data_IF_804273014709
#
_entry.id   IF_804273014709
#
_cell.length_a   1.000
_cell.length_b   1.000
_cell.length_c   1.000
_cell.angle_alpha   90.00
_cell.angle_beta   90.00
_cell.angle_gamma   90.00
#
_symmetry.space_group_name_H-M   'P 1'
#
loop_
_entity.id
_entity.type
_entity.pdbx_description
1 polymer ?
#
# COMPACT_ATOMS: atom_id res chain seq x y z
N UNK A 1 2.31 2.23 19.55
CA UNK A 1 1.00 2.04 19.01
C UNK A 1 1.60 3.31 17.75
N UNK A 2 1.49 2.58 16.45
CA UNK A 2 1.27 3.74 15.21
C UNK A 2 0.09 3.58 14.73
N UNK A 3 -0.07 5.18 13.80
CA UNK A 3 -1.41 5.26 13.43
C UNK A 3 -0.38 5.30 12.06
N UNK A 4 -1.23 5.47 10.98
CA UNK A 4 -1.15 6.16 9.74
C UNK A 4 -2.44 6.85 8.74
N UNK A 5 -2.31 7.91 8.09
CA UNK A 5 -3.18 8.99 7.81
C UNK A 5 -2.48 10.19 6.46
N UNK A 6 -2.96 10.48 5.91
CA UNK A 6 -3.22 11.10 4.69
C UNK A 6 -2.57 12.77 6.19
N UNK A 7 -1.41 13.43 5.89
CA UNK A 7 -1.08 14.36 6.67
C UNK A 7 -0.72 15.61 5.63
N UNK A 8 -0.35 15.33 4.50
CA UNK A 8 0.00 17.08 3.57
C UNK A 8 -1.01 16.73 2.50
N UNK A 9 -1.45 18.01 2.00
CA UNK A 9 -3.11 17.61 1.28
C UNK A 9 -2.42 19.31 0.06
N UNK A 10 -1.01 19.82 -0.02
CA UNK A 10 -0.79 20.98 -0.52
C UNK A 10 0.48 20.68 -0.49
N UNK A 11 0.95 21.07 -1.54
CA UNK A 11 2.60 20.92 -2.52
C UNK A 11 2.70 22.05 -3.21
N UNK A 12 3.62 22.87 -2.90
CA UNK A 12 3.97 24.73 -3.25
C UNK A 12 2.32 25.19 -3.74
N UNK A 13 1.77 25.39 -5.24
CA UNK A 13 0.70 25.65 -5.76
C UNK A 13 -0.62 24.83 -5.74
N UNK A 14 -0.11 23.60 -5.57
CA UNK A 14 -1.07 22.32 -5.47
C UNK A 14 -1.85 22.14 -4.82
N UNK A 15 -2.83 21.41 -4.47
CA UNK A 15 -3.76 21.31 -3.91
C UNK A 15 -4.41 19.61 -4.24
N UNK A 16 -4.20 18.74 -3.21
CA UNK A 16 -5.51 17.26 -3.27
C UNK A 16 -6.61 17.52 -3.19
N UNK A 17 -7.25 16.85 -4.01
CA UNK A 17 -9.22 17.14 -4.35
C UNK A 17 -9.61 16.30 -3.20
N UNK A 18 -8.95 15.14 -2.67
CA UNK A 18 -9.52 13.95 -2.54
C UNK A 18 -8.95 13.95 -0.97
N UNK A 19 -9.96 13.39 0.11
CA UNK A 19 -9.29 12.99 1.84
C UNK A 19 -8.09 12.25 1.18
N UNK A 20 -8.33 10.53 0.48
CA UNK A 20 -7.36 9.77 0.36
C UNK A 20 -5.76 10.11 -0.44
N UNK A 21 -5.94 10.94 -1.13
CA UNK A 21 -4.65 11.86 -1.25
C UNK A 21 -3.54 12.25 -0.89
N UNK A 22 -3.78 12.79 0.52
CA UNK A 22 -2.79 13.06 1.38
C UNK A 22 -1.84 12.52 1.20
N UNK A 23 -0.54 13.05 1.57
CA UNK A 23 1.03 12.30 1.72
C UNK A 23 0.81 11.58 3.25
N UNK A 24 1.18 10.14 2.94
CA UNK A 24 1.43 9.24 4.12
C UNK A 24 1.93 9.99 5.24
N UNK A 25 1.27 10.03 6.41
CA UNK A 25 1.82 10.54 7.61
C UNK A 25 1.90 9.76 8.64
N UNK A 26 3.21 9.35 9.25
CA UNK A 26 3.50 8.07 10.03
C UNK A 26 3.12 8.70 11.37
N UNK A 27 2.24 8.04 12.32
CA UNK A 27 2.43 9.00 13.82
C UNK A 27 3.15 7.59 14.61
N UNK A 28 4.06 7.60 15.56
CA UNK A 28 3.99 7.06 16.71
C UNK A 28 3.89 7.28 17.98
N UNK A 29 3.27 6.27 18.56
CA UNK A 29 2.99 6.70 20.50
C UNK A 29 3.79 5.73 21.28
N UNK A 30 4.77 5.83 21.69
CA UNK A 30 5.50 4.77 22.21
C UNK A 30 5.73 4.96 24.05
N UNK A 31 5.59 4.22 24.55
CA UNK A 31 5.17 4.04 26.62
C UNK A 31 6.45 3.63 27.10
N UNK A 32 7.01 4.10 27.88
CA UNK A 32 8.34 3.94 28.58
C UNK A 32 8.15 4.93 30.04
N UNK A 33 8.12 4.12 31.20
CA UNK A 33 8.21 4.07 32.40
C UNK A 33 7.24 4.92 32.65
N UNK A 34 6.33 4.94 32.42
CA UNK A 34 4.86 5.83 32.76
C UNK A 34 4.60 7.10 31.46
N UNK A 35 5.72 7.37 30.68
CA UNK A 35 5.49 8.50 29.79
C UNK A 35 5.36 8.12 28.42
N UNK A 36 4.61 9.20 28.09
CA UNK A 36 4.27 8.78 26.14
C UNK A 36 5.32 9.81 25.87
N UNK A 37 5.88 9.10 24.49
CA UNK A 37 6.34 9.48 23.69
C UNK A 37 5.98 9.68 22.30
N UNK A 38 6.13 10.61 21.40
CA UNK A 38 5.63 10.73 20.35
C UNK A 38 6.67 11.01 19.36
N UNK A 39 6.55 10.25 17.97
CA UNK A 39 6.75 10.96 17.30
C UNK A 39 6.48 10.57 15.62
N UNK A 40 6.54 11.23 14.40
CA UNK A 40 6.12 11.29 13.23
C UNK A 40 6.44 11.64 12.32
N UNK A 41 6.82 11.04 11.09
CA UNK A 41 6.97 11.24 9.97
C UNK A 41 6.66 11.17 8.49
N UNK A 42 6.35 11.74 7.10
CA UNK A 42 6.19 11.28 5.93
C UNK A 42 6.40 10.34 5.73
N UNK A 43 5.45 9.55 5.33
CA UNK A 43 6.27 8.50 4.39
C UNK A 43 7.03 8.66 3.22
N UNK A 44 8.49 8.81 3.30
CA UNK A 44 9.30 8.73 2.19
C UNK A 44 9.21 7.90 1.11
N UNK A 45 8.32 7.43 0.16
CA UNK A 45 7.98 7.23 -0.78
C UNK A 45 8.48 7.66 -1.97
N UNK A 46 8.90 6.54 -3.07
CA UNK A 46 8.49 7.20 -4.56
C UNK A 46 7.88 8.41 -5.28
N UNK A 47 6.48 8.16 -4.59
CA UNK A 47 5.35 9.49 -4.65
C UNK A 47 5.96 10.56 -3.56
N UNK A 48 6.40 10.49 -2.83
CA UNK A 48 6.04 11.71 -1.84
C UNK A 48 8.11 12.34 -2.04
N UNK A 49 8.90 11.48 -2.37
CA UNK A 49 9.91 12.43 -3.04
C UNK A 49 9.57 13.02 -4.18
N UNK A 50 9.05 12.90 -5.04
CA UNK A 50 9.17 13.57 -6.65
C UNK A 50 8.15 14.48 -6.69
N UNK A 51 7.15 14.74 -6.00
CA UNK A 51 6.24 15.22 -5.60
C UNK A 51 7.00 16.64 -5.03
N UNK A 52 7.56 16.17 -3.60
CA UNK A 52 8.73 17.31 -2.78
C UNK A 52 9.81 18.16 -3.62
N UNK A 53 10.46 17.20 -4.59
CA UNK A 53 11.46 17.25 -5.77
C UNK A 53 10.96 18.39 -6.37
N UNK A 54 9.69 18.26 -6.99
CA UNK A 54 9.25 19.05 -8.31
C UNK A 54 8.64 20.43 -7.56
N UNK A 55 8.08 20.69 -6.12
CA UNK A 55 7.79 21.43 -5.57
C UNK A 55 6.01 21.69 -5.78
N UNK A 56 5.56 20.56 -6.48
CA UNK A 56 3.93 20.35 -6.85
C UNK A 56 3.82 19.08 -7.04
N UNK A 57 2.17 18.71 -6.78
CA UNK A 57 1.77 17.23 -7.26
C UNK A 57 2.15 17.03 -8.88
N UNK A 58 2.96 15.98 -9.13
CA UNK A 58 3.20 15.40 -10.09
C UNK A 58 2.91 14.01 -10.83
N UNK A 59 2.63 13.44 -9.66
CA UNK A 59 1.91 11.81 -9.75
C UNK A 59 0.31 11.75 -9.68
N UNK A 60 -0.06 11.41 -10.48
CA UNK A 60 -1.46 11.46 -10.23
C UNK A 60 -1.78 10.23 -8.73
N UNK A 61 -3.12 10.47 -8.13
CA UNK A 61 -3.62 9.75 -7.01
C UNK A 61 -4.91 9.72 -6.99
N UNK A 62 -5.58 8.85 -6.04
CA UNK A 62 -6.78 8.02 -6.20
C UNK A 62 -7.94 9.12 -6.88
N UNK A 63 -7.75 10.31 -6.31
CA UNK A 63 -9.35 11.86 -6.39
C UNK A 63 -8.30 12.91 -7.53
N UNK A 64 -7.24 12.72 -7.60
CA UNK A 64 -6.58 14.13 -7.93
C UNK A 64 -5.63 13.29 -9.06
N UNK A 65 -6.07 13.72 -10.38
CA UNK A 65 -5.38 13.69 -11.36
C UNK A 65 -4.42 14.22 -11.41
N UNK A 66 -3.26 13.92 -12.12
CA UNK A 66 -2.08 14.90 -12.51
C UNK A 66 -2.87 16.31 -13.37
N UNK A 67 -2.49 17.86 -12.59
CA UNK A 67 -2.27 18.70 -13.64
C UNK A 67 -1.08 18.99 -14.94
N UNK A 68 -1.77 19.08 -15.83
CA UNK A 68 -0.72 18.48 -17.09
C UNK A 68 0.67 19.74 -17.46
N UNK A 69 1.69 19.10 -17.19
CA UNK A 69 3.31 20.08 -16.91
C UNK A 69 2.67 20.92 -17.75
N UNK A 70 2.91 22.47 -17.34
CA UNK A 70 3.15 23.78 -18.43
C UNK A 70 3.98 23.52 -19.54
N UNK A 71 5.18 22.71 -18.89
CA UNK A 71 6.81 22.68 -19.77
C UNK A 71 6.54 21.45 -21.15
N UNK A 72 5.24 20.79 -20.97
CA UNK A 72 5.20 19.62 -21.68
C UNK A 72 4.48 20.20 -23.06
N UNK A 73 4.99 19.98 -24.14
CA UNK A 73 4.15 20.49 -25.77
C UNK A 73 3.00 19.68 -25.54
N UNK A 74 2.17 20.31 -26.25
CA UNK A 74 0.74 19.85 -27.07
C UNK A 74 0.79 17.86 -27.50
N UNK A 75 2.00 17.68 -27.99
CA UNK A 75 2.71 16.37 -28.37
C UNK A 75 2.98 15.93 -26.92
N UNK A 76 3.68 16.03 -26.70
CA UNK A 76 4.47 15.71 -25.21
C UNK A 76 2.89 15.35 -24.23
N UNK A 77 2.12 16.27 -24.25
CA UNK A 77 0.83 16.08 -23.41
C UNK A 77 -0.07 14.75 -24.26
N UNK A 78 -0.35 15.33 -25.39
CA UNK A 78 -0.76 14.03 -25.92
C UNK A 78 0.13 12.60 -25.94
N UNK A 79 1.15 12.33 -26.07
CA UNK A 79 1.88 11.01 -25.66
C UNK A 79 1.61 10.61 -24.25
N UNK A 80 1.79 11.69 -23.02
CA UNK A 80 1.70 11.02 -21.69
C UNK A 80 0.38 10.42 -21.34
N UNK A 81 -1.17 10.99 -22.44
CA UNK A 81 -2.08 10.30 -22.25
C UNK A 81 -1.57 8.65 -22.84
N UNK A 82 -1.09 8.33 -23.61
CA UNK A 82 -0.84 6.86 -24.45
C UNK A 82 0.28 6.11 -23.37
N UNK A 83 1.44 6.70 -23.00
CA UNK A 83 1.93 6.12 -22.17
C UNK A 83 1.81 6.74 -20.39
N UNK A 84 1.17 5.74 -20.03
CA UNK A 84 0.88 5.92 -18.53
C UNK A 84 2.91 6.24 -17.76
N UNK A 85 2.88 7.25 -17.77
CA UNK A 85 3.78 7.42 -16.73
C UNK A 85 3.88 7.01 -15.32
N UNK A 86 5.28 6.02 -14.89
CA UNK A 86 5.28 5.28 -13.68
C UNK A 86 4.84 5.91 -12.75
N UNK A 87 3.25 5.35 -12.20
CA UNK A 87 2.23 5.80 -11.49
C UNK A 87 2.89 5.63 -9.86
N UNK A 88 3.08 6.66 -9.47
CA UNK A 88 3.93 6.98 -8.02
C UNK A 88 2.65 5.86 -7.70
N UNK A 89 2.11 4.68 -7.49
CA UNK A 89 1.50 4.29 -6.41
C UNK A 89 1.49 3.88 -5.13
N UNK A 90 2.75 4.51 -4.19
CA UNK A 90 3.15 3.73 -3.24
C UNK A 90 2.95 5.01 -2.02
N UNK A 91 2.22 5.67 -2.36
CA UNK A 91 1.26 6.68 -1.33
C UNK A 91 0.67 5.88 -0.21
N UNK A 92 1.22 4.83 0.57
CA UNK A 92 0.44 3.96 1.34
C UNK A 92 0.05 4.47 2.40
N UNK A 93 -1.02 5.56 2.70
CA UNK A 93 -1.16 5.96 3.53
C UNK A 93 -2.55 5.63 4.08
N UNK A 94 -2.98 4.20 3.94
CA UNK A 94 -4.43 3.60 4.36
C UNK A 94 -4.25 3.15 6.45
N UNK A 95 -3.13 2.12 5.94
CA UNK A 95 -2.79 0.97 6.97
C UNK A 95 -1.94 0.29 7.22
N UNK A 96 -1.57 0.20 8.17
CA UNK A 96 -0.47 -1.05 8.46
C UNK A 96 -0.67 -2.26 8.50
N UNK A 97 0.43 -3.53 8.17
CA UNK A 97 0.01 -4.61 7.82
C UNK A 97 1.30 -5.31 8.60
N UNK A 98 1.33 -5.96 9.69
CA UNK A 98 2.20 -6.68 10.28
C UNK A 98 2.84 -8.19 9.71
N UNK A 99 4.02 -8.26 8.91
CA UNK A 99 4.42 -9.35 8.11
C UNK A 99 5.08 -10.82 8.56
N UNK A 100 5.23 -11.09 9.48
CA UNK A 100 6.90 -11.46 10.29
C UNK A 100 7.47 -10.54 11.50
N UNK A 101 8.63 -10.02 11.24
CA UNK A 101 9.35 -8.96 11.75
C UNK A 101 9.34 -7.88 11.61
N UNK A 102 8.35 -7.82 10.00
CA UNK A 102 8.34 -6.72 9.47
C UNK A 102 7.06 -5.81 9.42
N UNK A 103 6.99 -4.10 9.31
CA UNK A 103 5.56 -3.39 9.53
C UNK A 103 6.11 -3.11 8.25
N UNK A 104 4.40 -2.78 7.22
CA UNK A 104 4.61 -2.20 6.06
C UNK A 104 3.24 -1.44 5.88
N UNK A 105 3.78 -0.02 5.67
CA UNK A 105 2.55 0.63 4.89
C UNK A 105 1.74 0.15 3.68
N UNK A 106 0.36 0.31 3.66
CA UNK A 106 -0.79 -0.03 3.02
C UNK A 106 -1.67 0.70 2.14
N UNK A 107 -1.77 1.05 0.92
CA UNK A 107 -2.83 1.39 0.55
C UNK A 107 -3.62 0.29 -0.44
N UNK A 108 -4.98 0.80 -1.14
CA UNK A 108 -5.59 0.15 -1.94
C UNK A 108 -4.70 -0.46 -3.58
N UNK A 109 -3.01 -0.13 -3.41
CA UNK A 109 -1.98 -0.45 -4.75
C UNK A 109 -1.21 -2.05 -4.23
N UNK A 110 -1.27 -2.43 -5.10
CA UNK A 110 0.10 -3.54 -5.07
C UNK A 110 0.83 -3.39 -4.60
N UNK A 111 1.40 -2.18 -4.11
CA UNK A 111 2.71 -1.53 -3.87
C UNK A 111 2.76 -1.58 -2.19
N UNK A 112 3.28 -2.17 -1.64
CA UNK A 112 3.94 -2.29 -0.12
C UNK A 112 5.03 -1.35 0.49
N UNK A 113 5.43 -0.76 2.20
CA UNK A 113 6.07 0.23 1.96
C UNK A 113 6.59 -0.19 3.04
N UNK A 114 7.93 -1.09 3.30
CA UNK A 114 8.36 -1.73 4.56
C UNK A 114 8.90 0.09 5.19
N UNK A 115 8.35 0.06 6.75
CA UNK A 115 8.89 0.89 7.25
C UNK A 115 9.15 0.36 8.68
N UNK A 116 10.27 1.28 9.24
CA UNK A 116 11.27 0.77 10.51
C UNK A 116 10.49 1.39 11.71
N UNK A 117 10.02 0.72 12.63
CA UNK A 117 9.14 0.78 13.87
C UNK A 117 9.73 1.91 14.96
N UNK A 118 10.71 2.58 15.05
CA UNK A 118 11.42 2.71 15.71
C UNK A 118 12.30 4.31 15.08
N UNK A 119 12.68 4.08 13.81
CA UNK A 119 13.06 5.48 12.96
C UNK A 119 11.78 6.08 12.66
N UNK A 120 11.26 5.43 12.03
CA UNK A 120 9.64 5.43 11.24
C UNK A 120 10.48 5.85 9.43
N UNK A 121 11.35 5.07 9.06
CA UNK A 121 12.20 5.09 7.79
C UNK A 121 11.53 4.60 6.89
N UNK A 122 11.35 4.85 5.48
CA UNK A 122 10.96 4.18 4.57
C UNK A 122 12.33 2.94 4.11
N UNK A 123 11.93 1.75 4.42
CA UNK A 123 13.33 0.81 4.15
C UNK A 123 13.04 0.14 2.62
N UNK A 124 11.91 0.43 1.98
CA UNK A 124 11.83 -0.47 0.64
C UNK A 124 10.44 -0.83 0.54
N UNK A 125 10.28 -0.86 -1.16
CA UNK A 125 9.01 -1.38 -1.20
C UNK A 125 9.05 -3.18 -1.68
N UNK A 126 7.51 -3.33 -2.14
CA UNK A 126 7.57 -4.70 -1.95
C UNK A 126 6.43 -4.63 -2.91
N UNK A 127 6.39 -5.28 -4.37
CA UNK A 127 5.59 -5.46 -5.91
C UNK A 127 4.65 -6.78 -5.67
N UNK A 128 3.59 -6.63 -5.19
CA UNK A 128 2.85 -8.32 -4.93
C UNK A 128 2.44 -8.86 -6.54
N UNK A 129 2.59 -7.58 -7.37
CA UNK A 129 2.81 -8.88 -8.72
C UNK A 129 3.95 -9.72 -8.79
N UNK A 130 4.72 -9.03 -8.42
CA UNK A 130 6.02 -9.21 -8.90
C UNK A 130 6.58 -10.67 -8.15
N UNK A 131 6.16 -10.46 -6.59
CA UNK A 131 6.35 -11.62 -5.55
C UNK A 131 5.27 -12.98 -6.19
N UNK A 132 3.79 -12.88 -5.96
CA UNK A 132 2.80 -13.76 -6.50
C UNK A 132 2.90 -14.33 -8.00
N UNK A 133 3.39 -13.61 -9.01
CA UNK A 133 3.44 -13.46 -10.77
C UNK A 133 2.40 -13.38 -10.54
N UNK A 134 1.42 -12.53 -10.37
CA UNK A 134 0.21 -11.95 -10.41
C UNK A 134 -0.19 -10.85 -11.37
N UNK A 135 -1.30 -10.48 -12.23
CA UNK A 135 -1.71 -9.49 -12.62
C UNK A 135 -2.32 -8.97 -11.18
N UNK A 136 -2.23 -7.69 -11.00
CA UNK A 136 -3.12 -6.81 -10.06
C UNK A 136 -3.21 -5.31 -10.36
N UNK A 137 -4.49 -4.80 -10.52
CA UNK A 137 -4.49 -3.38 -10.53
C UNK A 137 -5.10 -2.37 -9.17
N UNK A 138 -5.69 -3.06 -8.30
CA UNK A 138 -6.11 -2.87 -7.07
C UNK A 138 -5.34 -4.22 -5.64
N UNK A 139 -5.16 -3.84 -4.69
CA UNK A 139 -4.67 -4.96 -3.78
C UNK A 139 -5.51 -3.97 -2.18
N UNK A 140 -6.06 -4.73 -1.11
CA UNK A 140 -6.98 -3.99 -0.34
C UNK A 140 -5.58 -3.99 0.84
N UNK A 141 -6.13 -2.56 1.23
CA UNK A 141 -5.20 -2.16 2.74
C UNK A 141 -5.55 -3.21 3.95
N UNK A 142 -6.62 -3.71 3.58
CA UNK A 142 -7.07 -4.33 4.98
C UNK A 142 -7.11 -5.90 4.48
N UNK A 143 -5.99 -6.33 5.58
CA UNK A 143 -5.32 -7.51 5.82
C UNK A 143 -6.23 -8.64 6.78
N UNK A 144 -6.64 -9.75 6.14
CA UNK A 144 -6.85 -10.90 7.34
C UNK A 144 -5.79 -11.65 7.63
N UNK A 145 -5.57 -12.07 9.14
CA UNK A 145 -4.53 -13.38 9.24
C UNK A 145 -5.33 -14.85 10.23
N UNK A 146 -4.70 -15.70 10.20
CA UNK A 146 -5.07 -16.81 10.53
C UNK A 146 -4.68 -16.78 11.90
N UNK A 147 -4.46 -18.18 12.33
CA UNK A 147 -3.53 -17.75 14.02
C UNK A 147 -2.11 -18.87 13.57
N UNK A 148 -2.16 -18.95 12.68
CA UNK A 148 -0.47 -19.76 12.13
C UNK A 148 -0.04 -18.51 12.05
N UNK A 149 -0.75 -17.66 11.59
CA UNK A 149 0.41 -15.73 11.04
C UNK A 149 0.18 -15.51 9.73
N UNK A 150 -0.78 -16.22 8.64
CA UNK A 150 -0.75 -16.28 7.16
C UNK A 150 -1.85 -15.27 6.48
N UNK A 151 -1.16 -14.86 6.35
CA UNK A 151 -2.01 -12.85 5.45
C UNK A 151 -2.82 -13.56 4.21
N UNK A 152 -4.06 -13.13 4.61
CA UNK A 152 -5.07 -13.41 3.32
C UNK A 152 -5.47 -11.58 3.01
N UNK A 153 -5.51 -11.56 1.73
CA UNK A 153 -5.83 -10.55 1.03
C UNK A 153 -6.53 -10.72 -0.50
N UNK A 154 -7.15 -9.58 -1.01
CA UNK A 154 -8.11 -9.70 -1.73
C UNK A 154 -7.69 -8.73 -2.81
N UNK A 155 -7.66 -8.51 -3.97
CA UNK A 155 -7.37 -8.05 -5.23
C UNK A 155 -8.20 -7.91 -6.05
N UNK A 156 -7.83 -6.64 -7.41
CA UNK A 156 -8.62 -6.95 -8.78
C UNK A 156 -7.77 -6.96 -9.81
N UNK A 157 -8.08 -7.76 -10.68
CA UNK A 157 -7.41 -7.63 -12.52
C UNK A 157 -9.01 -6.97 -13.24
N UNK A 158 -8.52 -6.31 -14.12
CA UNK A 158 -9.36 -5.71 -15.22
C UNK A 158 -10.00 -6.70 -15.75
N UNK A 159 -11.45 -6.32 -16.00
CA UNK A 159 -12.92 -7.28 -16.30
C UNK A 159 -13.57 -7.97 -15.04
N UNK A 160 -13.41 -7.27 -14.23
CA UNK A 160 -14.54 -7.67 -12.78
C UNK A 160 -14.25 -9.04 -12.13
N UNK A 161 -12.86 -9.06 -12.04
CA UNK A 161 -12.31 -10.53 -11.63
C UNK A 161 -11.40 -10.74 -10.39
N UNK A 162 -11.71 -10.96 -9.05
CA UNK A 162 -11.36 -10.69 -7.97
C UNK A 162 -10.18 -12.10 -8.08
N UNK A 163 -8.87 -11.50 -7.20
CA UNK A 163 -7.95 -12.24 -7.11
C UNK A 163 -7.80 -12.27 -5.41
N UNK A 164 -7.64 -13.83 -4.96
CA UNK A 164 -7.35 -14.28 -3.30
C UNK A 164 -6.04 -14.40 -3.33
N UNK A 165 -5.42 -14.21 -2.32
CA UNK A 165 -4.15 -14.52 -2.22
C UNK A 165 -3.50 -14.58 -0.88
N UNK A 166 -2.62 -15.64 -0.47
CA UNK A 166 -2.46 -15.79 1.04
C UNK A 166 -0.82 -15.57 0.69
N UNK A 167 -0.48 -14.93 1.99
CA UNK A 167 1.09 -15.43 1.96
C UNK A 167 1.18 -16.36 3.17
N UNK A 168 2.20 -16.74 3.21
CA UNK A 168 2.58 -17.93 4.35
C UNK A 168 3.24 -17.09 4.96
N UNK A 169 3.18 -17.41 6.64
CA UNK A 169 4.29 -17.25 7.16
C UNK A 169 5.66 -17.73 7.09
N UNK A 170 6.44 -16.78 7.03
CA UNK A 170 8.22 -17.80 6.86
C UNK A 170 8.33 -18.54 8.45
N UNK A 171 8.02 -18.09 9.16
CA UNK A 171 8.25 -19.60 10.90
C UNK A 171 7.79 -21.20 10.32
N UNK A 172 6.46 -21.05 9.38
CA UNK A 172 5.76 -22.36 8.99
C UNK A 172 6.46 -22.59 7.32
N UNK A 173 7.49 -21.52 6.50
CA UNK A 173 7.78 -21.91 5.10
C UNK A 173 9.04 -22.80 5.46
N UNK A 174 9.16 -23.27 4.29
CA UNK A 174 10.20 -24.47 4.17
C UNK A 174 11.51 -24.00 3.54
N UNK A 175 12.51 -23.46 4.28
CA UNK A 175 13.38 -22.46 3.40
C UNK A 175 14.04 -21.24 4.20
N UNK A 176 15.34 -20.84 3.72
CA UNK A 176 16.05 -19.84 4.08
C UNK A 176 15.52 -18.39 3.79
N UNK A 177 14.72 -18.37 2.88
CA UNK A 177 13.86 -17.19 2.36
C UNK A 177 13.02 -16.50 3.62
N UNK A 178 13.63 -15.41 3.97
CA UNK A 178 13.07 -14.33 5.60
C UNK A 178 11.60 -13.64 5.13
N UNK A 179 12.17 -13.18 3.58
CA UNK A 179 10.98 -12.06 3.50
C UNK A 179 9.63 -13.22 2.88
N UNK A 180 8.82 -12.36 3.81
CA UNK A 180 7.69 -12.74 4.11
C UNK A 180 7.03 -12.92 2.70
N UNK A 181 6.50 -11.92 1.94
CA UNK A 181 6.29 -11.84 0.62
C UNK A 181 6.45 -12.64 -0.45
N UNK A 182 7.98 -12.81 -0.66
CA UNK A 182 8.01 -14.21 -1.43
C UNK A 182 7.39 -15.26 -1.39
N UNK A 183 6.66 -15.84 -0.37
CA UNK A 183 5.78 -16.55 -0.11
C UNK A 183 4.09 -16.16 -0.51
N UNK A 184 3.96 -15.38 -1.13
CA UNK A 184 3.02 -14.71 -1.46
C UNK A 184 2.53 -16.04 -2.65
N UNK A 185 1.12 -16.62 -2.44
CA UNK A 185 0.80 -17.62 -3.25
C UNK A 185 -0.60 -16.96 -3.43
N UNK A 186 -0.85 -17.67 -5.47
CA UNK A 186 -2.54 -16.99 -5.71
C UNK A 186 -3.15 -18.07 -5.21
N UNK A 187 -4.62 -18.14 -4.36
CA UNK A 187 -5.40 -19.03 -3.81
C UNK A 187 -6.26 -19.08 -4.61
N UNK A 188 -6.96 -18.49 -5.38
CA UNK A 188 -8.20 -18.42 -6.29
C UNK A 188 -8.45 -16.93 -6.97
N UNK A 189 -8.85 -17.54 -8.59
CA UNK A 189 -9.59 -16.00 -9.18
C UNK A 189 -11.00 -16.50 -9.33
N UNK A 190 -11.74 -15.57 -9.12
CA UNK A 190 -13.23 -15.31 -9.36
C UNK A 190 -13.93 -14.14 -10.26
N UNK A 191 -14.48 -14.79 -11.30
CA UNK A 191 -15.14 -13.72 -12.19
C UNK A 191 -16.59 -13.49 -11.80
N UNK A 192 -17.17 -12.35 -11.74
CA UNK A 192 -18.79 -11.82 -11.41
C UNK A 192 -18.55 -12.18 -9.47
N UNK A 193 -18.63 -11.19 -8.49
CA UNK A 193 -19.33 -11.40 -7.16
C UNK A 193 -20.63 -11.03 -7.57
N UNK A 194 -21.64 -12.19 -6.95
CA UNK A 194 -22.68 -11.91 -6.39
C UNK A 194 -22.35 -12.21 -5.23
N UNK A 195 -22.86 -11.57 -4.33
CA UNK A 195 -22.56 -10.96 -2.81
C UNK A 195 -22.40 -12.14 -2.11
N UNK A 196 -22.04 -13.37 -1.70
CA UNK A 196 -22.11 -14.36 -0.68
C UNK A 196 -20.62 -15.24 -0.57
N UNK A 197 -19.66 -14.61 -0.41
CA UNK A 197 -18.68 -15.56 0.45
C UNK A 197 -18.28 -14.92 2.01
N UNK A 198 -19.56 -15.44 2.97
CA UNK A 198 -19.44 -15.48 4.06
C UNK A 198 -18.29 -16.21 4.30
N UNK A 199 -17.13 -16.33 4.71
CA UNK A 199 -16.14 -17.21 5.41
C UNK A 199 -17.00 -17.44 6.61
N UNK A 200 -16.97 -18.50 7.03
CA UNK A 200 -17.29 -18.95 7.96
C UNK A 200 -16.99 -18.42 9.27
N UNK A 201 -18.13 -17.49 10.23
CA UNK A 201 -17.90 -17.32 11.18
C UNK A 201 -18.51 -18.68 12.16
N UNK A 202 -18.30 -18.84 13.04
CA UNK A 202 -18.13 -20.02 14.21
C UNK A 202 -17.50 -21.18 14.22
N UNK A 203 -16.59 -21.12 14.60
CA UNK A 203 -15.43 -22.42 15.65
C UNK A 203 -16.89 -22.18 16.68
N UNK A 204 -17.26 -22.90 16.61
CA UNK A 204 -18.04 -23.52 18.34
C UNK A 204 -16.97 -23.90 19.00
N UNK A 205 -16.29 -23.14 19.74
CA UNK A 205 -16.01 -23.32 21.39
C UNK A 205 -16.49 -24.57 22.28
N UNK A 206 -15.81 -25.80 22.53
CA UNK A 206 -16.31 -26.42 23.26
C UNK A 206 -14.65 -26.78 24.10
#
# INVERSE_FOLDING_TARGET
>A
MVRNGPGMFKIGDTEYKHWFDGMAYIQRYHFEDGKMYYSARYLESEDYKKNMKANRIICSSFGTLQFPDPCKTLFQRLFSYFIPDKQCIDNASVAFVTAGDGVYAVTESPRLVRIDIDSLDCLGEVDIRKEAKISLHTYTAHYHNDHDGNLYNIGTIMGHCYVFTKTMNPLHAEGTDTLLYNHTQLVRVTANFHATMLFPTYTPQC
#
